data_IF_539012322288
#
_entry.id   IF_539012322288
#
_cell.length_a   1.000
_cell.length_b   1.000
_cell.length_c   1.000
_cell.angle_alpha   90.00
_cell.angle_beta   90.00
_cell.angle_gamma   90.00
#
_symmetry.space_group_name_H-M   'P 1'
#
loop_
_entity.id
_entity.type
_entity.pdbx_description
1 polymer ?
#
# COMPACT_ATOMS: atom_id res chain seq x y z
N UNK A 1 -10.64 44.48 48.36
CA UNK A 1 -10.00 44.02 47.88
C UNK A 1 -10.42 42.85 48.29
N UNK A 2 -11.09 41.72 48.39
CA UNK A 2 -11.09 40.27 48.40
C UNK A 2 -12.38 39.32 48.29
N UNK A 3 -11.72 38.25 47.36
CA UNK A 3 -13.36 37.43 46.89
C UNK A 3 -13.38 36.90 47.76
N UNK A 4 -14.52 36.20 48.30
CA UNK A 4 -14.64 34.92 49.57
C UNK A 4 -14.88 33.84 48.51
N UNK A 5 -14.02 32.89 48.16
CA UNK A 5 -13.88 31.22 47.72
C UNK A 5 -14.83 30.66 47.69
N UNK A 6 -15.80 30.70 46.95
CA UNK A 6 -17.26 29.39 47.50
C UNK A 6 -16.75 27.77 46.98
N UNK A 7 -16.45 27.32 48.33
CA UNK A 7 -16.00 25.89 48.85
C UNK A 7 -17.01 25.12 47.91
N UNK A 8 -17.06 24.93 46.43
CA UNK A 8 -17.83 24.04 46.16
C UNK A 8 -17.76 22.35 46.77
N UNK A 9 -18.11 22.23 47.59
CA UNK A 9 -18.56 20.67 48.61
C UNK A 9 -19.32 19.85 47.68
N UNK A 10 -18.08 18.60 46.88
CA UNK A 10 -18.69 17.74 46.05
C UNK A 10 -19.51 16.91 46.97
N UNK A 11 -20.91 16.58 47.07
CA UNK A 11 -21.11 15.88 47.89
C UNK A 11 -20.77 13.99 47.17
N UNK A 12 -19.65 13.41 47.54
CA UNK A 12 -19.47 12.07 47.34
C UNK A 12 -20.89 11.10 47.11
N UNK A 13 -21.53 10.87 46.16
CA UNK A 13 -22.76 10.20 45.89
C UNK A 13 -22.47 9.01 46.45
N UNK A 14 -22.27 8.84 48.12
CA UNK A 14 -22.33 7.24 48.78
C UNK A 14 -23.09 6.64 48.38
N UNK A 15 -23.44 5.77 47.11
CA UNK A 15 -24.52 4.89 46.45
C UNK A 15 -24.07 2.91 46.85
N UNK A 16 -24.78 3.90 48.46
CA UNK A 16 -25.07 1.82 49.07
C UNK A 16 -26.91 1.94 49.10
N UNK A 17 -27.19 2.15 47.92
CA UNK A 17 -28.49 2.28 48.09
C UNK A 17 -28.70 0.79 46.66
N UNK A 18 -29.66 -0.07 46.67
CA UNK A 18 -29.96 -0.61 46.14
C UNK A 18 -30.81 -0.38 45.20
N UNK A 19 -30.56 0.43 43.84
CA UNK A 19 -30.56 1.32 42.63
C UNK A 19 -31.41 -0.08 42.27
N UNK A 20 -31.99 0.11 42.29
CA UNK A 20 -33.55 -1.52 41.72
C UNK A 20 -32.80 -1.47 40.04
N UNK A 21 -33.17 -2.57 39.69
CA UNK A 21 -33.17 -2.81 38.42
C UNK A 21 -33.38 -1.99 37.13
N UNK A 22 -32.79 -0.73 36.32
CA UNK A 22 -33.16 0.13 35.56
C UNK A 22 -34.85 -0.04 35.14
N UNK A 23 -35.56 0.93 35.30
CA UNK A 23 -37.01 0.36 34.47
C UNK A 23 -36.83 0.53 32.97
N UNK A 24 -35.93 0.26 32.60
CA UNK A 24 -35.93 0.28 31.13
C UNK A 24 -34.70 -1.57 31.08
N UNK A 25 -35.15 -2.13 32.12
CA UNK A 25 -34.30 -3.60 31.76
C UNK A 25 -35.04 -4.58 31.22
N UNK A 26 -36.36 -4.65 31.71
CA UNK A 26 -37.30 -5.37 31.04
C UNK A 26 -38.10 -5.05 29.49
N UNK A 27 -37.72 -3.64 29.35
CA UNK A 27 -38.38 -2.97 28.07
C UNK A 27 -37.18 -3.52 26.76
N UNK A 28 -38.32 -3.45 25.23
CA UNK A 28 -37.43 -3.83 24.26
C UNK A 28 -36.14 -2.66 23.62
N UNK A 29 -35.29 -3.67 23.63
CA UNK A 29 -34.06 -2.73 23.30
C UNK A 29 -34.32 -1.72 22.61
N UNK A 30 -35.11 -1.86 21.10
CA UNK A 30 -35.39 -1.24 20.24
C UNK A 30 -36.70 -1.04 19.88
N UNK A 31 -37.04 0.10 20.35
CA UNK A 31 -38.51 0.69 20.63
C UNK A 31 -38.71 0.31 19.21
N UNK A 32 -39.97 -0.21 19.03
CA UNK A 32 -40.89 -0.64 18.02
C UNK A 32 -41.67 0.95 16.85
N UNK A 33 -41.32 2.16 17.28
CA UNK A 33 -41.77 3.35 16.41
C UNK A 33 -40.24 3.70 15.98
N UNK A 34 -39.61 3.37 16.25
CA UNK A 34 -37.91 3.55 15.69
C UNK A 34 -37.37 2.29 14.52
N UNK A 35 -38.18 1.25 14.57
CA UNK A 35 -37.85 0.43 14.11
C UNK A 35 -38.32 0.24 12.22
N UNK A 36 -37.77 0.62 11.58
CA UNK A 36 -38.11 0.31 10.33
C UNK A 36 -37.63 -0.95 9.29
N UNK A 37 -38.32 -1.71 9.22
CA UNK A 37 -38.54 -3.25 8.79
C UNK A 37 -38.56 -3.08 6.99
N UNK A 38 -39.53 -2.00 6.24
CA UNK A 38 -39.53 -2.22 5.18
C UNK A 38 -37.99 -1.79 4.64
N UNK A 39 -37.33 -1.23 5.23
CA UNK A 39 -35.64 -0.09 5.24
C UNK A 39 -34.93 -1.68 5.39
N UNK A 40 -35.50 -1.91 6.16
CA UNK A 40 -34.50 -3.52 6.74
C UNK A 40 -34.67 -4.78 5.28
N UNK A 41 -35.49 -5.01 5.08
CA UNK A 41 -35.79 -5.88 3.72
C UNK A 41 -34.77 -4.94 2.74
N UNK A 42 -35.21 -3.62 2.11
CA UNK A 42 -34.56 -3.32 0.94
C UNK A 42 -33.17 -3.58 1.11
N UNK A 43 -32.46 -3.18 2.49
CA UNK A 43 -31.29 -3.84 2.69
C UNK A 43 -30.49 -4.83 2.57
N UNK A 44 -31.42 -5.86 2.70
CA UNK A 44 -31.41 -7.46 1.91
C UNK A 44 -31.34 -7.35 0.91
N UNK A 45 -32.31 -6.90 0.46
CA UNK A 45 -32.61 -6.97 -1.30
C UNK A 45 -31.40 -6.48 -1.68
N UNK A 46 -31.22 -5.49 -1.66
CA UNK A 46 -29.64 -4.32 -2.12
C UNK A 46 -28.65 -5.24 -1.84
N UNK A 47 -28.34 -5.92 -0.85
CA UNK A 47 -27.16 -6.48 -0.47
C UNK A 47 -26.85 -8.04 -1.84
N UNK A 48 -28.09 -8.82 -1.87
CA UNK A 48 -28.57 -9.76 -2.73
C UNK A 48 -28.38 -9.38 -4.35
N UNK A 49 -28.95 -7.99 -4.40
CA UNK A 49 -28.45 -7.74 -5.51
C UNK A 49 -27.18 -7.54 -6.30
N UNK A 50 -26.26 -6.85 -5.31
CA UNK A 50 -24.71 -6.46 -5.38
C UNK A 50 -24.25 -7.76 -5.46
N UNK A 51 -24.30 -8.85 -4.71
CA UNK A 51 -23.55 -10.65 -4.91
C UNK A 51 -23.81 -10.55 -6.47
N UNK A 52 -25.21 -10.83 -7.04
CA UNK A 52 -24.96 -11.38 -7.79
C UNK A 52 -25.52 -10.61 -9.26
N UNK A 53 -25.31 -9.38 -8.98
CA UNK A 53 -24.06 -8.44 -9.92
C UNK A 53 -23.00 -8.23 -10.04
N UNK A 54 -22.24 -8.87 -8.67
CA UNK A 54 -20.57 -8.97 -8.55
C UNK A 54 -20.15 -10.42 -9.22
N UNK A 55 -20.71 -11.63 -9.18
CA UNK A 55 -20.57 -12.66 -10.17
C UNK A 55 -20.58 -12.49 -11.26
N UNK A 56 -21.14 -11.84 -12.14
CA UNK A 56 -21.16 -11.41 -13.23
C UNK A 56 -20.07 -10.77 -13.83
N UNK A 57 -19.91 -9.20 -13.19
CA UNK A 57 -18.48 -8.76 -13.39
C UNK A 57 -17.40 -9.73 -12.90
N UNK A 58 -17.37 -10.36 -12.38
CA UNK A 58 -16.23 -11.50 -12.00
C UNK A 58 -15.70 -12.16 -13.19
N UNK A 59 -16.95 -12.88 -13.46
CA UNK A 59 -16.76 -13.85 -14.82
C UNK A 59 -16.60 -13.18 -16.66
N UNK A 60 -17.02 -11.64 -16.33
CA UNK A 60 -16.71 -10.67 -17.57
C UNK A 60 -14.69 -10.40 -17.35
N UNK A 61 -14.30 -10.11 -15.88
CA UNK A 61 -13.32 -9.77 -15.62
C UNK A 61 -12.14 -10.54 -15.96
N UNK A 62 -12.61 -12.18 -15.79
CA UNK A 62 -11.94 -13.20 -15.75
C UNK A 62 -11.66 -13.29 -17.29
N UNK A 63 -12.55 -13.39 -17.83
CA UNK A 63 -12.15 -13.38 -19.43
C UNK A 63 -11.58 -12.76 -19.93
N UNK A 64 -11.70 -11.31 -19.47
CA UNK A 64 -10.91 -10.34 -20.24
C UNK A 64 -9.17 -10.22 -20.29
N UNK A 65 -9.11 -11.04 -18.69
CA UNK A 65 -7.58 -11.16 -18.21
C UNK A 65 -7.05 -12.53 -19.01
N UNK A 66 -7.58 -13.68 -19.32
CA UNK A 66 -7.32 -14.05 -20.20
C UNK A 66 -7.09 -14.47 -21.42
N UNK A 67 -8.38 -14.04 -22.13
CA UNK A 67 -8.80 -13.66 -23.42
C UNK A 67 -7.40 -12.60 -23.73
N UNK A 68 -7.63 -11.31 -23.34
CA UNK A 68 -6.71 -10.03 -23.67
C UNK A 68 -5.37 -9.92 -22.89
N UNK A 69 -5.43 -10.01 -21.28
CA UNK A 69 -4.51 -9.41 -20.71
C UNK A 69 -3.44 -10.06 -20.83
N UNK A 70 -3.23 -11.46 -20.84
CA UNK A 70 -2.74 -12.85 -21.01
C UNK A 70 -1.73 -12.54 -22.76
N UNK A 71 -2.27 -12.46 -23.69
CA UNK A 71 -2.31 -13.16 -25.14
C UNK A 71 -0.97 -11.17 -25.36
N UNK A 72 -1.68 -9.93 -24.43
CA UNK A 72 -1.10 -8.91 -25.21
C UNK A 72 0.45 -8.74 -24.05
N UNK A 73 0.22 -9.75 -23.00
CA UNK A 73 1.45 -9.55 -22.04
C UNK A 73 2.88 -10.30 -22.89
N UNK A 74 1.90 -11.54 -23.61
CA UNK A 74 3.04 -13.00 -24.40
C UNK A 74 3.76 -11.95 -25.62
N UNK A 75 2.56 -11.21 -26.42
CA UNK A 75 3.27 -10.41 -27.45
C UNK A 75 3.77 -8.85 -27.25
N UNK A 76 4.29 -8.52 -26.39
CA UNK A 76 5.27 -8.08 -25.54
C UNK A 76 6.53 -8.37 -24.91
N UNK A 77 6.09 -9.58 -24.35
CA UNK A 77 7.47 -10.39 -23.69
C UNK A 77 8.09 -11.13 -24.88
N UNK A 78 7.94 -11.45 -25.85
CA UNK A 78 8.63 -11.85 -26.76
C UNK A 78 9.73 -11.07 -27.57
N UNK A 79 9.20 -9.96 -28.43
CA UNK A 79 10.08 -8.70 -28.99
C UNK A 79 11.16 -8.41 -27.68
N UNK A 80 10.47 -7.91 -26.15
CA UNK A 80 11.44 -7.75 -24.86
C UNK A 80 12.24 -8.97 -24.96
N UNK A 81 11.90 -9.99 -24.68
CA UNK A 81 12.94 -10.85 -24.35
C UNK A 81 14.43 -11.36 -25.28
N UNK A 82 13.99 -10.77 -27.03
CA UNK A 82 14.98 -11.09 -27.70
C UNK A 82 15.85 -9.52 -27.22
N UNK A 83 15.64 -8.08 -27.13
CA UNK A 83 16.26 -7.31 -27.23
C UNK A 83 17.24 -7.41 -25.43
N UNK A 84 16.34 -8.18 -24.43
CA UNK A 84 17.38 -8.21 -23.41
C UNK A 84 18.28 -9.46 -23.58
N UNK A 85 17.86 -10.44 -24.32
CA UNK A 85 19.00 -11.29 -24.86
C UNK A 85 20.15 -10.46 -25.23
N UNK A 86 20.30 -9.63 -26.14
CA UNK A 86 21.01 -8.89 -27.53
C UNK A 86 21.90 -8.11 -25.90
N UNK A 87 20.79 -7.34 -24.85
CA UNK A 87 21.65 -6.75 -23.91
C UNK A 87 22.52 -7.82 -23.10
N UNK A 88 22.04 -8.69 -22.97
CA UNK A 88 22.80 -9.75 -21.75
C UNK A 88 24.00 -9.95 -22.42
N UNK A 89 24.12 -10.43 -23.94
CA UNK A 89 25.63 -10.89 -24.36
C UNK A 89 26.09 -8.91 -24.12
N UNK A 90 25.44 -8.14 -25.03
CA UNK A 90 26.38 -6.81 -24.53
C UNK A 90 26.90 -6.69 -23.10
N UNK A 91 26.03 -6.98 -21.96
CA UNK A 91 26.57 -6.85 -20.66
C UNK A 91 27.69 -7.89 -20.58
N UNK A 92 27.82 -9.00 -20.83
CA UNK A 92 28.73 -9.70 -21.11
C UNK A 92 30.24 -9.28 -21.79
N UNK A 93 30.14 -8.88 -22.84
CA UNK A 93 31.23 -8.09 -23.70
C UNK A 93 31.91 -6.90 -22.65
N UNK A 94 30.99 -6.17 -22.31
CA UNK A 94 31.63 -5.19 -21.73
C UNK A 94 32.33 -5.06 -19.86
N UNK A 95 31.90 -6.55 -19.46
CA UNK A 95 32.52 -6.91 -18.56
C UNK A 95 33.66 -6.85 -18.68
N UNK A 96 34.53 -7.48 -19.75
CA UNK A 96 35.70 -8.12 -20.09
C UNK A 96 36.49 -7.00 -20.56
N UNK A 97 35.82 -5.84 -20.66
CA UNK A 97 36.78 -4.60 -21.66
C UNK A 97 37.80 -3.68 -20.43
N UNK A 98 38.89 -4.28 -20.56
CA UNK A 98 40.02 -3.47 -19.28
C UNK A 98 39.47 -1.85 -19.08
N UNK A 99 39.64 -1.62 -17.51
CA UNK A 99 39.68 0.06 -17.44
C UNK A 99 40.20 1.16 -18.30
N UNK A 100 41.23 0.36 -18.84
CA UNK A 100 42.32 1.65 -19.33
C UNK A 100 41.41 2.11 -21.19
N UNK A 101 40.45 0.91 -21.62
CA UNK A 101 39.70 1.29 -22.97
C UNK A 101 38.11 1.17 -22.30
N UNK A 102 37.90 1.61 -21.17
CA UNK A 102 36.63 2.47 -20.98
C UNK A 102 36.34 3.90 -20.82
N UNK A 103 35.25 4.26 -21.62
CA UNK A 103 35.44 5.87 -22.38
C UNK A 103 35.41 6.58 -21.00
N UNK A 104 36.36 7.90 -21.03
CA UNK A 104 36.80 8.86 -20.11
C UNK A 104 35.13 9.03 -19.47
N UNK A 105 35.45 9.51 -18.24
CA UNK A 105 34.15 9.71 -17.61
C UNK A 105 34.49 11.13 -17.00
N UNK A 106 33.20 12.02 -17.60
CA UNK A 106 33.03 13.40 -17.35
C UNK A 106 32.48 13.87 -15.63
N UNK A 107 33.48 14.79 -15.44
CA UNK A 107 33.45 15.51 -14.17
C UNK A 107 31.99 15.67 -13.43
N UNK A 108 30.54 15.44 -14.24
CA UNK A 108 29.28 15.20 -14.16
C UNK A 108 28.76 14.07 -13.55
N UNK A 109 29.68 12.65 -14.23
CA UNK A 109 29.11 11.86 -14.12
C UNK A 109 29.94 11.10 -12.52
N UNK A 110 29.19 10.06 -11.78
CA UNK A 110 29.70 9.20 -10.38
C UNK A 110 30.47 10.52 -9.30
N UNK A 111 29.71 11.91 -9.49
CA UNK A 111 29.95 12.85 -8.06
C UNK A 111 29.97 12.07 -6.89
N UNK A 112 30.98 12.39 -5.79
CA UNK A 112 30.49 12.01 -4.49
C UNK A 112 31.46 13.49 -3.78
N UNK A 113 30.29 13.70 -3.04
CA UNK A 113 30.72 14.95 -2.44
C UNK A 113 30.69 14.24 -0.39
N UNK A 114 30.05 13.39 -0.27
CA UNK A 114 30.82 12.86 0.87
C UNK A 114 30.28 11.02 0.54
N UNK A 115 31.07 10.34 1.38
CA UNK A 115 31.09 9.02 0.75
C UNK A 115 29.39 8.12 1.82
N UNK A 116 29.13 7.58 0.65
CA UNK A 116 27.73 6.71 1.07
C UNK A 116 28.26 6.12 2.79
N UNK A 117 26.84 5.90 3.82
CA UNK A 117 27.30 4.96 4.91
C UNK A 117 27.37 4.06 4.98
N UNK A 118 27.60 2.82 3.79
CA UNK A 118 27.38 1.40 3.53
C UNK A 118 28.44 1.15 2.61
N UNK A 119 29.24 -0.02 2.29
CA UNK A 119 29.54 -0.92 1.82
C UNK A 119 30.81 -0.42 1.88
N UNK A 120 31.69 0.25 0.60
CA UNK A 120 32.78 0.73 0.54
C UNK A 120 32.65 2.49 0.51
N UNK A 121 31.29 2.94 0.66
CA UNK A 121 31.19 4.44 0.80
C UNK A 121 30.76 4.65 -1.04
N UNK A 122 31.40 3.64 -2.04
CA UNK A 122 31.13 4.64 -3.37
C UNK A 122 30.02 4.18 -4.16
N UNK A 123 29.51 2.89 -3.79
CA UNK A 123 28.34 1.84 -4.43
C UNK A 123 27.03 2.34 -4.32
N UNK A 124 26.19 2.82 -4.61
CA UNK A 124 25.09 2.65 -4.84
C UNK A 124 24.23 1.43 -4.89
N UNK A 125 23.03 1.62 -4.10
CA UNK A 125 22.30 0.12 -3.94
C UNK A 125 21.78 -0.47 -5.18
N UNK A 126 21.50 -0.18 -6.43
CA UNK A 126 21.73 -0.73 -7.50
C UNK A 126 22.83 -0.39 -8.69
N UNK A 127 24.22 -0.86 -7.59
CA UNK A 127 25.58 -0.33 -8.54
C UNK A 127 25.24 -1.89 -8.92
N UNK A 128 26.25 -1.83 -10.35
CA UNK A 128 26.75 -3.18 -10.77
C UNK A 128 28.00 -3.16 -11.92
N UNK A 129 29.35 -3.55 -10.62
CA UNK A 129 30.45 -2.90 -11.64
C UNK A 129 30.98 -3.30 -12.65
N UNK A 130 30.55 -3.95 -13.38
CA UNK A 130 30.32 -4.54 -14.95
C UNK A 130 30.15 -3.13 -16.06
N UNK A 131 29.01 -2.16 -15.09
CA UNK A 131 28.22 -1.20 -16.30
C UNK A 131 28.74 0.23 -15.31
N UNK A 132 28.68 0.46 -13.98
CA UNK A 132 28.46 1.37 -13.14
C UNK A 132 29.88 1.33 -12.74
N UNK A 133 31.33 1.41 -13.69
CA UNK A 133 32.62 1.62 -13.22
C UNK A 133 32.72 2.82 -12.22
N UNK A 134 33.33 3.00 -11.46
CA UNK A 134 34.05 4.48 -10.94
C UNK A 134 35.86 4.48 -11.01
N UNK A 135 36.05 5.13 -12.32
CA UNK A 135 37.40 4.65 -12.87
C UNK A 135 38.43 6.23 -12.04
N UNK A 136 38.85 5.96 -10.97
CA UNK A 136 39.65 7.52 -10.33
C UNK A 136 40.96 7.30 -11.67
N UNK A 137 41.15 8.77 -12.06
CA UNK A 137 42.33 8.86 -12.82
C UNK A 137 43.66 8.79 -11.81
#
# INVERSE_FOLDING_TARGET
>A
MFRRNVQLTARRFNSHHSFGTSKLINGPAFPPNKVNAQAGKQWVENINHKVEHSESITKLWKKLTYLVAIPAIILTAIPVGKVEKEHAEHREHLAHVPDSEWPVQYDYQNIRTSKFFWGNGDETLFWNPAINRHIEE
#
